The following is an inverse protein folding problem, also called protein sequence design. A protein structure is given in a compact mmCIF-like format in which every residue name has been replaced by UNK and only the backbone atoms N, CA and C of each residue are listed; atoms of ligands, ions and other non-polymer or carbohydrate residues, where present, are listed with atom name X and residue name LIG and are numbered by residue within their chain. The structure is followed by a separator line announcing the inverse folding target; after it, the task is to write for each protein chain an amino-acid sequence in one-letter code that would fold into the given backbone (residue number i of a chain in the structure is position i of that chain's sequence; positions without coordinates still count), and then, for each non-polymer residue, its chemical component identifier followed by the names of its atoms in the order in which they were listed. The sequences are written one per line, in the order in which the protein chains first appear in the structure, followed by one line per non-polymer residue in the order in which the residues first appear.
data_IF_132800105891
#
_entry.id   IF_132800105891
#
_cell.length_a   1.000
_cell.length_b   1.000
_cell.length_c   1.000
_cell.angle_alpha   90.00
_cell.angle_beta   90.00
_cell.angle_gamma   90.00
#
_symmetry.space_group_name_H-M   'P 1'
#
loop_
_entity.id
_entity.type
_entity.pdbx_description
1 polymer ?
#
# COMPACT_ATOMS: atom_id res chain seq x y z
N UNK A 1 5.10 9.25 2.73
CA UNK A 1 4.02 8.43 1.96
C UNK A 1 4.75 8.40 0.02
N UNK A 2 5.23 9.05 -0.15
CA UNK A 2 5.48 9.84 -1.52
C UNK A 2 7.32 8.77 -1.94
N UNK A 3 7.71 8.59 -1.00
CA UNK A 3 9.01 8.01 -0.54
C UNK A 3 8.43 6.29 -0.92
N UNK A 4 7.68 6.60 -0.30
CA UNK A 4 7.06 4.33 -0.52
C UNK A 4 6.67 4.09 -2.11
N UNK A 5 6.15 5.24 -2.72
CA UNK A 5 5.48 5.25 -3.79
C UNK A 5 7.51 5.06 -5.18
N UNK A 6 8.21 5.77 -4.73
CA UNK A 6 9.34 5.52 -5.20
C UNK A 6 10.06 4.38 -4.91
N UNK A 7 9.84 3.61 -3.78
CA UNK A 7 10.72 2.32 -3.13
C UNK A 7 9.81 1.31 -3.74
N UNK A 8 8.65 0.95 -4.57
CA UNK A 8 7.80 0.57 -5.15
C UNK A 8 8.28 0.29 -6.53
N UNK A 9 8.31 1.81 -6.97
CA UNK A 9 8.77 1.66 -8.19
C UNK A 9 10.22 0.87 -8.88
N UNK A 10 11.25 1.11 -7.97
CA UNK A 10 12.59 0.45 -7.84
C UNK A 10 12.07 -1.39 -7.72
N UNK A 11 11.03 -1.92 -6.97
CA UNK A 11 11.28 -2.92 -6.31
C UNK A 11 10.11 -3.58 -7.48
N UNK A 12 9.19 -3.07 -8.56
CA UNK A 12 8.45 -3.46 -9.86
C UNK A 12 9.06 -2.92 -11.27
N UNK A 13 10.24 -2.69 -11.16
CA UNK A 13 10.74 -2.19 -12.41
C UNK A 13 11.21 -3.12 -13.23
N UNK A 14 11.40 -4.76 -12.73
CA UNK A 14 11.78 -5.58 -13.63
C UNK A 14 10.51 -6.39 -14.39
N UNK A 15 8.97 -6.46 -13.49
CA UNK A 15 8.04 -6.86 -13.92
C UNK A 15 7.51 -6.13 -15.61
N UNK A 16 7.91 -5.05 -15.88
CA UNK A 16 7.56 -4.20 -16.98
C UNK A 16 8.04 -3.97 -17.70
N UNK A 17 8.17 -4.24 -19.63
CA UNK A 17 9.21 -3.63 -21.04
C UNK A 17 9.36 -2.50 -20.95
N UNK A 18 8.79 -1.37 -20.21
CA UNK A 18 9.33 -0.10 -20.22
C UNK A 18 9.04 0.40 -19.13
N UNK A 19 9.86 2.15 -19.08
CA UNK A 19 9.97 2.68 -16.90
C UNK A 19 8.33 3.26 -17.65
N UNK A 20 7.66 3.43 -18.48
CA UNK A 20 6.58 4.51 -18.01
C UNK A 20 5.44 3.50 -18.47
N UNK A 21 4.97 1.93 -18.42
CA UNK A 21 3.84 0.92 -17.81
C UNK A 21 4.37 1.12 -15.91
N UNK A 22 5.83 0.76 -15.61
CA UNK A 22 5.54 0.63 -14.20
C UNK A 22 5.78 2.04 -13.83
N UNK A 23 5.77 3.08 -14.36
CA UNK A 23 5.27 4.41 -13.86
C UNK A 23 3.64 4.07 -13.60
N UNK A 24 3.27 4.20 -14.50
CA UNK A 24 1.91 4.22 -14.62
C UNK A 24 1.23 3.40 -13.85
N UNK A 25 1.60 1.85 -13.59
CA UNK A 25 1.21 1.03 -12.57
C UNK A 25 1.67 1.44 -10.87
N UNK A 26 2.53 2.25 -11.17
CA UNK A 26 2.77 2.79 -9.60
C UNK A 26 1.50 4.01 -8.93
N UNK A 27 1.39 4.59 -10.34
CA UNK A 27 0.16 5.72 -10.66
C UNK A 27 -0.75 5.09 -9.70
N UNK A 28 -1.45 4.22 -10.56
CA UNK A 28 -2.68 3.58 -10.27
C UNK A 28 -2.89 2.71 -8.77
N UNK A 29 -1.40 2.42 -8.28
CA UNK A 29 -1.59 1.71 -6.92
C UNK A 29 -1.81 3.21 -6.15
N UNK A 30 -1.28 3.89 -5.85
CA UNK A 30 -0.82 5.25 -5.29
C UNK A 30 -1.97 5.64 -5.29
N UNK A 31 -3.16 6.53 -6.01
CA UNK A 31 -3.73 7.24 -6.60
C UNK A 31 -5.37 6.58 -5.73
N UNK A 32 -5.17 4.76 -6.61
CA UNK A 32 -6.10 4.07 -6.70
C UNK A 32 -5.98 2.56 -6.59
N UNK A 33 -5.67 1.77 -5.76
CA UNK A 33 -4.97 0.52 -5.91
C UNK A 33 -5.74 -0.06 -6.97
N UNK A 34 -7.20 -0.11 -6.50
CA UNK A 34 -8.54 -0.77 -7.73
C UNK A 34 -8.26 -0.81 -8.76
N UNK A 35 -7.82 0.63 -9.52
CA UNK A 35 -7.54 0.39 -10.81
C UNK A 35 -6.16 -0.16 -11.20
N UNK A 36 -5.52 -0.74 -10.38
CA UNK A 36 -4.09 -1.39 -10.95
C UNK A 36 -4.15 -2.58 -11.30
N UNK A 37 -3.52 -3.26 -12.15
CA UNK A 37 -3.55 -4.35 -12.11
C UNK A 37 -2.81 -5.77 -11.06
N UNK A 38 -3.40 -5.60 -10.15
CA UNK A 38 -2.66 -6.75 -8.88
C UNK A 38 -3.34 -8.33 -9.26
N UNK A 39 -2.62 -9.02 -8.60
CA UNK A 39 -2.92 -10.37 -8.55
C UNK A 39 -3.85 -10.58 -7.29
N UNK A 40 -4.59 -11.59 -7.64
CA UNK A 40 -5.79 -11.74 -6.43
C UNK A 40 -5.54 -11.35 -5.16
N UNK A 41 -4.21 -12.07 -5.03
CA UNK A 41 -3.43 -12.04 -3.25
C UNK A 41 -3.20 -10.71 -2.82
N UNK A 42 -2.39 -9.65 -3.98
CA UNK A 42 -2.53 -8.09 -3.71
C UNK A 42 -3.42 -7.58 -3.44
N UNK A 43 -4.16 -7.78 -4.21
CA UNK A 43 -6.08 -7.32 -4.24
C UNK A 43 -6.78 -7.84 -2.75
N UNK A 44 -6.44 -8.94 -2.25
CA UNK A 44 -7.42 -9.38 -1.04
C UNK A 44 -6.36 -8.80 0.29
N UNK A 45 -5.03 -8.55 0.06
CA UNK A 45 -4.60 -7.41 1.26
C UNK A 45 -4.27 -6.49 1.27
N UNK A 46 -4.56 -5.73 0.29
CA UNK A 46 -5.02 -4.21 -0.03
C UNK A 46 -6.24 -4.26 0.49
N UNK A 47 -7.70 -5.08 0.30
CA UNK A 47 -8.63 -5.28 1.25
C UNK A 47 -9.03 -5.18 2.42
N UNK A 48 -7.80 -6.02 3.01
CA UNK A 48 -7.80 -6.02 4.39
C UNK A 48 -7.13 -4.95 5.16
N UNK A 49 -5.78 -4.25 4.51
CA UNK A 49 -4.99 -3.08 5.06
C UNK A 49 -6.10 -1.75 5.01
N UNK A 50 -7.17 -1.61 3.89
CA UNK A 50 -8.42 -0.91 3.79
C UNK A 50 -9.29 -1.05 5.04
N UNK A 51 -9.80 -2.15 5.11
CA UNK A 51 -10.87 -2.77 6.17
C UNK A 51 -10.06 -2.03 7.90
N UNK A 52 -8.93 -2.60 8.30
CA UNK A 52 -7.70 -2.34 9.14
C UNK A 52 -7.49 -1.39 9.59
N UNK A 53 -7.46 -0.19 8.23
CA UNK A 53 -7.25 0.99 8.71
C UNK A 53 -8.26 1.83 9.02
N UNK A 54 -9.86 1.76 8.31
CA UNK A 54 -10.67 2.42 8.59
C UNK A 54 -11.84 1.90 9.48
N UNK A 55 -11.98 0.19 9.43
CA UNK A 55 -13.03 -0.31 10.41
C UNK A 55 -12.63 -1.17 11.26
N UNK A 56 -11.18 -1.54 11.97
CA UNK A 56 -10.63 -2.33 13.03
C UNK A 56 -11.54 -2.91 13.62
N UNK A 57 -12.46 -2.17 14.32
CA UNK A 57 -12.84 -2.72 14.97
C UNK A 57 -14.40 -3.98 14.44
N UNK A 58 -14.41 -4.39 13.02
CA UNK A 58 -14.88 -5.34 12.20
C UNK A 58 -14.30 -6.14 11.96
N UNK A 59 -13.10 -6.45 11.88
CA UNK A 59 -12.13 -7.27 11.75
C UNK A 59 -12.38 -8.37 12.89
N UNK A 60 -12.32 -9.42 11.69
CA UNK A 60 -12.98 -10.94 12.27
C UNK A 60 -12.12 -11.96 11.73
N UNK A 61 -12.50 -13.58 11.97
CA UNK A 61 -11.62 -14.49 11.42
C UNK A 61 -11.93 -14.74 10.10
N UNK A 62 -12.65 -14.33 9.69
CA UNK A 62 -13.32 -14.47 8.09
C UNK A 62 -12.50 -13.73 7.15
N UNK A 63 -12.09 -12.20 8.16
CA UNK A 63 -11.04 -11.63 7.12
C UNK A 63 -9.74 -12.43 7.24
N UNK A 64 -8.94 -12.87 8.15
CA UNK A 64 -8.01 -13.76 7.87
C UNK A 64 -8.23 -14.86 7.10
N UNK A 65 -9.16 -15.61 7.44
CA UNK A 65 -9.56 -16.43 6.03
C UNK A 65 -9.97 -16.60 4.81
N UNK A 66 -10.11 -15.13 4.39
CA UNK A 66 -10.01 -14.59 3.22
C UNK A 66 -8.45 -14.05 2.59
N UNK A 67 -7.17 -14.05 3.65
CA UNK A 67 -5.96 -14.22 3.07
C UNK A 67 -5.61 -15.10 2.93
N UNK A 68 -5.90 -16.43 3.89
CA UNK A 68 -5.48 -17.37 3.91
C UNK A 68 -6.10 -18.70 2.45
N UNK A 69 -7.33 -18.11 1.81
CA UNK A 69 -7.69 -18.74 0.80
C UNK A 69 -6.72 -17.89 -0.42
N UNK A 70 -6.22 -16.86 -0.62
CA UNK A 70 -5.63 -16.48 -1.37
C UNK A 70 -4.27 -16.24 -1.40
N UNK A 71 -3.56 -17.42 -0.40
CA UNK A 71 -2.21 -18.17 -0.22
C UNK A 71 -1.70 -17.11 0.44
N UNK A 72 -1.75 -16.38 1.55
CA UNK A 72 -0.74 -16.07 2.20
C UNK A 72 -1.19 -17.00 4.22
N UNK A 73 0.44 -17.39 4.02
CA UNK A 73 0.77 -18.23 5.43
C UNK A 73 0.14 -16.88 6.36
N UNK A 74 0.33 -17.21 8.04
CA UNK A 74 -0.36 -16.89 8.75
C UNK A 74 0.69 -15.85 9.00
N UNK A 75 2.19 -15.89 8.86
CA UNK A 75 2.96 -14.90 9.27
C UNK A 75 3.53 -14.14 8.12
N UNK A 76 2.94 -14.81 6.89
CA UNK A 76 2.48 -13.08 6.34
C UNK A 76 1.37 -12.36 6.51
N UNK A 77 0.50 -12.74 7.23
CA UNK A 77 -1.04 -12.13 7.12
C UNK A 77 -0.08 -11.06 8.72
N UNK A 78 0.51 -11.69 9.65
CA UNK A 78 0.84 -11.39 10.95
C UNK A 78 2.09 -10.17 10.26
N UNK A 79 3.02 -10.50 9.33
CA UNK A 79 3.85 -8.92 9.46
C UNK A 79 3.40 -7.93 8.27
N UNK A 80 1.88 -8.75 7.60
CA UNK A 80 0.88 -7.25 6.73
C UNK A 80 0.42 -6.40 7.98
N UNK A 81 -0.14 -7.35 8.76
CA UNK A 81 -0.98 -6.72 9.90
C UNK A 81 -0.06 -5.44 11.26
N UNK A 82 1.63 -5.93 11.19
CA UNK A 82 2.14 -4.92 11.93
C UNK A 82 2.40 -3.89 11.16
N UNK A 83 2.63 -4.22 9.70
CA UNK A 83 3.34 -2.96 8.93
C UNK A 83 2.01 -2.26 8.66
N UNK A 84 0.86 -2.57 8.25
CA UNK A 84 -0.47 -1.71 8.31
C UNK A 84 -0.48 -0.86 9.78
N UNK A 85 -0.67 -1.63 11.12
CA UNK A 85 -0.79 -0.78 12.39
C UNK A 85 0.12 0.07 12.49
N UNK A 86 2.04 -0.13 11.98
CA UNK A 86 2.84 0.66 12.13
C UNK A 86 2.28 2.39 11.39
N UNK A 87 2.12 2.19 9.95
CA UNK A 87 1.72 3.19 9.28
C UNK A 87 0.30 3.72 10.00
N UNK A 88 -0.22 2.87 10.00
CA UNK A 88 -1.71 3.80 10.80
C UNK A 88 -1.22 4.80 12.24
N UNK A 89 -0.32 4.12 13.15
CA UNK A 89 0.16 4.73 14.25
C UNK A 89 0.91 6.19 13.84
N UNK A 90 2.01 5.93 13.02
CA UNK A 90 2.92 7.06 12.32
C UNK A 90 2.09 8.36 12.07
N UNK A 91 1.52 7.83 10.96
CA UNK A 91 0.64 9.05 10.06
C UNK A 91 -0.09 9.45 11.30
N UNK A 92 -0.59 9.03 11.90
CA UNK A 92 -1.51 9.82 12.94
C UNK A 92 -0.56 10.73 13.79
N UNK A 93 0.20 10.51 14.40
CA UNK A 93 1.30 11.46 15.28
C UNK A 93 2.06 12.35 13.79
N UNK A 94 2.75 12.00 12.92
CA UNK A 94 2.43 13.23 11.95
C UNK A 94 1.39 14.15 11.51
N UNK A 95 0.38 13.60 11.64
CA UNK A 95 -0.87 14.84 11.35
C UNK A 95 -1.18 15.44 12.37
N UNK A 96 -0.71 15.23 13.75
CA UNK A 96 -1.60 15.74 14.96
C UNK A 96 -0.42 16.72 15.51
N UNK A 97 0.70 16.51 15.23
CA UNK A 97 2.04 17.07 15.73
C UNK A 97 2.28 18.36 14.38
N UNK A 98 1.64 18.25 13.17
CA UNK A 98 1.77 18.88 12.09
C UNK A 98 3.00 19.18 11.11
N UNK A 99 3.74 17.52 11.02
CA UNK A 99 5.17 16.92 10.60
C UNK A 99 4.44 17.70 8.97
N UNK A 100 5.79 18.14 8.56
CA UNK A 100 5.17 18.70 6.79
C UNK A 100 6.33 17.54 6.42
N UNK A 101 5.74 16.82 5.17
CA UNK A 101 6.18 16.29 4.19
C UNK A 101 7.84 16.24 3.93
N UNK A 102 8.34 15.38 3.40
CA UNK A 102 9.58 15.81 3.08
C UNK A 102 9.50 16.81 1.63
N UNK A 103 10.48 17.76 1.60
CA UNK A 103 10.15 18.72 0.67
C UNK A 103 11.33 18.08 -0.80
N UNK A 104 11.87 17.38 -0.16
CA UNK A 104 13.18 16.51 -1.57
C UNK A 104 12.48 15.53 -2.60
N UNK A 105 11.01 14.59 -1.92
CA UNK A 105 10.37 14.17 -2.64
C UNK A 105 9.13 14.53 -3.48
N UNK A 106 8.79 14.73 -4.98
CA UNK A 106 7.67 15.41 -4.87
C UNK A 106 6.30 14.39 -4.83
N UNK A 107 5.20 14.98 -5.21
CA UNK A 107 4.12 13.30 -5.24
C UNK A 107 4.42 12.69 -6.86
N UNK A 108 4.15 11.65 -6.51
CA UNK A 108 3.95 10.66 -7.92
C UNK A 108 3.08 11.00 -8.89
N UNK A 109 3.44 11.19 -9.91
CA UNK A 109 2.45 11.46 -11.51
C UNK A 109 2.10 12.57 -11.23
N UNK A 110 2.86 13.47 -10.41
CA UNK A 110 2.70 15.10 -10.81
C UNK A 110 4.26 15.76 -10.88
N UNK A 111 4.71 15.60 -12.57
CA UNK A 111 5.81 16.61 -13.09
C UNK A 111 5.72 17.93 -12.32
N UNK A 112 7.41 18.05 -11.29
CA UNK A 112 7.07 19.51 -11.24
C UNK A 112 7.00 20.39 -12.58
N UNK A 113 6.47 21.34 -12.63
CA UNK A 113 6.77 21.98 -13.77
C UNK A 113 8.30 22.53 -14.41
#
# INVERSE_FOLDING_TARGET
MQSHAHDLREEVAERFDSADEADAFVEAIASDWRSADLPEQDRALCLFAEKLTLDQQEIGPDDLESLRIHGLEDTAIHDATQIIGYFNYITRIADALGVEPESDIGEWGLSNP
#
